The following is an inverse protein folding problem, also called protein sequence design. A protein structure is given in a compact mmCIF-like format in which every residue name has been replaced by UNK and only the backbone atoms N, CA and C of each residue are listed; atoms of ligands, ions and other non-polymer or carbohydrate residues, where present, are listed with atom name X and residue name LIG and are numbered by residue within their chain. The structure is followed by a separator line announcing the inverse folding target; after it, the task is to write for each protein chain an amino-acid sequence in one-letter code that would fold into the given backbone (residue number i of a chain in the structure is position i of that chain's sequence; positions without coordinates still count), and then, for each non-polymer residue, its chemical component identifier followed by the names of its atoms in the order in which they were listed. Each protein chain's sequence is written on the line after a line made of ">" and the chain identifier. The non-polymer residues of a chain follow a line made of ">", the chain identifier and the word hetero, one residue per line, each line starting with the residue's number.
data_IF_574271268106
#
_entry.id   IF_574271268106
#
_cell.length_a   1.000
_cell.length_b   1.000
_cell.length_c   1.000
_cell.angle_alpha   90.00
_cell.angle_beta   90.00
_cell.angle_gamma   90.00
#
_symmetry.space_group_name_H-M   'P 1'
#
loop_
_entity.id
_entity.type
_entity.pdbx_description
1 polymer ?
#
# COMPACT_ATOMS: atom_id res chain seq x y z
N UNK A 1 -16.21 -33.18 12.01
CA UNK A 1 -14.45 -33.46 11.95
C UNK A 1 -13.92 -32.05 12.55
N UNK A 2 -12.76 -32.48 12.75
CA UNK A 2 -11.67 -30.88 12.87
C UNK A 2 -11.47 -30.78 11.14
N UNK A 3 -11.49 -31.54 10.46
CA UNK A 3 -11.27 -31.41 9.34
C UNK A 3 -12.74 -30.44 8.38
N UNK A 4 -14.11 -30.96 9.08
CA UNK A 4 -14.88 -29.69 8.51
C UNK A 4 -14.78 -28.17 8.73
N UNK A 5 -14.42 -28.48 10.20
CA UNK A 5 -14.46 -26.56 11.15
C UNK A 5 -13.23 -26.03 10.06
N UNK A 6 -12.02 -26.92 10.16
CA UNK A 6 -10.79 -25.97 9.19
C UNK A 6 -11.65 -25.68 7.45
N UNK A 7 -11.96 -26.47 6.94
CA UNK A 7 -12.69 -26.13 5.88
C UNK A 7 -13.71 -25.03 5.80
N UNK A 8 -14.82 -24.87 6.62
CA UNK A 8 -15.45 -23.51 6.86
C UNK A 8 -14.76 -22.62 7.31
N UNK A 9 -13.46 -22.34 8.05
CA UNK A 9 -13.19 -20.97 8.56
C UNK A 9 -12.47 -20.87 7.37
N UNK A 10 -11.57 -22.07 6.40
CA UNK A 10 -11.11 -21.40 5.36
C UNK A 10 -11.68 -20.38 3.97
N UNK A 11 -12.86 -21.41 3.79
CA UNK A 11 -13.99 -20.52 2.81
C UNK A 11 -14.38 -19.07 3.26
N UNK A 12 -14.80 -19.32 4.53
CA UNK A 12 -15.11 -17.91 5.23
C UNK A 12 -13.51 -16.53 5.27
N UNK A 13 -12.65 -16.97 5.11
CA UNK A 13 -11.36 -16.33 5.10
C UNK A 13 -11.41 -16.05 3.46
N UNK A 14 -11.44 -16.65 2.30
CA UNK A 14 -11.49 -16.85 1.04
C UNK A 14 -12.37 -15.53 0.75
N UNK A 15 -13.85 -15.29 0.84
CA UNK A 15 -14.73 -14.92 0.78
C UNK A 15 -14.46 -13.35 1.65
N UNK A 16 -13.93 -13.39 2.76
CA UNK A 16 -13.19 -11.64 2.93
C UNK A 16 -12.45 -11.60 2.24
N UNK A 17 -11.16 -12.36 1.82
CA UNK A 17 -10.45 -11.65 1.10
C UNK A 17 -11.08 -11.41 -0.58
N UNK A 18 -11.70 -12.22 -0.66
CA UNK A 18 -12.46 -11.93 -2.04
C UNK A 18 -13.17 -10.43 -2.03
N UNK A 19 -13.76 -10.17 -1.03
CA UNK A 19 -14.46 -9.25 -0.52
C UNK A 19 -13.48 -7.83 -0.50
N UNK A 20 -12.26 -7.82 0.29
CA UNK A 20 -11.39 -6.74 0.35
C UNK A 20 -10.51 -6.31 -1.22
N UNK A 21 -10.69 -7.61 -2.26
CA UNK A 21 -9.91 -7.55 -3.49
C UNK A 21 -11.21 -6.18 -3.75
N UNK A 22 -11.96 -7.01 -4.17
CA UNK A 22 -13.40 -6.09 -5.08
C UNK A 22 -13.42 -4.64 -4.54
N UNK A 23 -13.00 -4.23 -2.98
CA UNK A 23 -13.12 -3.19 -2.16
C UNK A 23 -11.78 -2.55 -2.67
N UNK A 24 -10.99 -3.06 -2.59
CA UNK A 24 -9.29 -2.41 -3.34
C UNK A 24 -10.10 -2.04 -4.71
N UNK A 25 -10.48 -2.66 -5.82
CA UNK A 25 -9.98 -2.62 -7.06
C UNK A 25 -11.44 -1.49 -7.17
N UNK A 26 -12.67 -1.63 -6.92
CA UNK A 26 -13.49 -0.29 -6.37
C UNK A 26 -12.83 0.83 -6.34
N UNK A 27 -12.34 1.46 -5.03
CA UNK A 27 -11.51 2.37 -4.33
C UNK A 27 -10.43 2.69 -5.41
N UNK A 28 -9.61 1.77 -5.84
CA UNK A 28 -8.35 2.29 -6.86
C UNK A 28 -9.32 3.06 -8.03
N UNK A 29 -10.52 1.96 -8.80
CA UNK A 29 -10.62 2.71 -9.98
C UNK A 29 -11.48 4.17 -9.65
N UNK A 30 -11.94 4.44 -8.71
CA UNK A 30 -12.29 5.63 -8.48
C UNK A 30 -11.62 6.84 -8.38
N UNK A 31 -10.19 6.54 -7.47
CA UNK A 31 -9.28 7.10 -7.31
C UNK A 31 -8.70 7.71 -8.57
N UNK A 32 -8.21 6.72 -9.33
CA UNK A 32 -7.51 6.94 -10.80
C UNK A 32 -8.96 8.04 -11.56
N UNK A 33 -9.64 7.54 -12.01
CA UNK A 33 -10.81 8.60 -12.34
C UNK A 33 -11.12 9.98 -12.21
N UNK A 34 -11.01 10.36 -10.66
CA UNK A 34 -10.59 11.79 -9.96
C UNK A 34 -9.45 12.37 -10.17
N UNK A 35 -8.36 11.55 -10.27
CA UNK A 35 -7.27 11.99 -10.76
C UNK A 35 -7.13 11.97 -12.31
N UNK A 36 -8.12 11.72 -13.31
CA UNK A 36 -8.28 11.63 -14.70
C UNK A 36 -9.41 13.19 -15.17
N UNK A 37 -10.13 13.30 -13.85
CA UNK A 37 -10.99 14.40 -13.96
C UNK A 37 -10.81 15.63 -13.63
N UNK A 38 -9.44 15.66 -12.86
CA UNK A 38 -8.51 16.90 -12.08
C UNK A 38 -7.40 16.15 -11.60
N UNK A 39 -6.31 16.39 -12.41
CA UNK A 39 -4.79 16.29 -12.63
C UNK A 39 -4.10 17.10 -11.08
N UNK A 40 -4.87 17.55 -10.66
CA UNK A 40 -4.18 19.23 -9.59
C UNK A 40 -4.97 18.10 -8.26
N UNK A 41 -5.60 17.36 -8.10
CA UNK A 41 -6.54 16.97 -6.94
C UNK A 41 -5.59 16.01 -5.91
N UNK A 42 -4.84 16.77 -5.47
CA UNK A 42 -4.15 16.36 -3.86
C UNK A 42 -4.76 15.06 -3.29
N UNK A 43 -5.57 15.22 -2.51
CA UNK A 43 -6.48 14.09 -2.19
C UNK A 43 -6.82 13.16 -2.94
N UNK A 44 -6.64 12.90 -3.86
CA UNK A 44 -7.05 11.94 -5.08
C UNK A 44 -5.90 10.85 -4.81
N UNK A 45 -4.61 11.52 -5.33
CA UNK A 45 -3.24 11.21 -4.75
C UNK A 45 -2.55 10.56 -3.66
N UNK A 46 -3.19 11.36 -2.75
CA UNK A 46 -2.90 10.77 -1.50
C UNK A 46 -3.69 9.67 -1.14
N UNK A 47 -4.99 9.97 -1.04
CA UNK A 47 -5.43 8.73 -1.11
C UNK A 47 -5.46 7.24 -1.58
N UNK A 48 -5.05 7.42 -2.91
CA UNK A 48 -4.67 6.46 -3.70
C UNK A 48 -3.67 5.37 -3.04
N UNK A 49 -2.40 6.59 -2.31
CA UNK A 49 -1.24 6.21 -2.13
C UNK A 49 -1.71 5.32 -0.70
N UNK A 50 -2.60 5.79 0.46
CA UNK A 50 -2.88 5.05 1.11
C UNK A 50 -3.56 3.56 1.32
N UNK A 51 -4.39 3.72 -0.06
CA UNK A 51 -4.86 2.56 -0.42
C UNK A 51 -4.09 1.25 -0.93
N UNK A 52 -2.93 1.89 -1.35
CA UNK A 52 -2.07 0.72 -1.81
C UNK A 52 -1.27 0.00 -0.55
N UNK A 53 -0.88 1.49 0.62
CA UNK A 53 -0.31 0.73 1.51
C UNK A 53 -1.19 -0.18 2.53
N UNK A 54 -2.22 0.36 2.94
CA UNK A 54 -3.34 -0.21 3.40
C UNK A 54 -3.46 -1.89 2.53
N UNK A 55 -3.27 -2.18 1.77
CA UNK A 55 -3.24 -3.13 0.35
C UNK A 55 -2.22 -3.83 1.19
N UNK A 56 -0.89 -3.68 1.31
CA UNK A 56 0.28 -4.36 1.08
C UNK A 56 0.09 -4.11 2.68
N UNK A 57 -0.50 -3.86 3.80
CA UNK A 57 -0.02 -4.28 5.41
C UNK A 57 -1.48 -5.51 5.37
N UNK A 58 -2.74 -5.39 4.71
CA UNK A 58 -3.06 -6.95 4.79
C UNK A 58 -2.65 -8.37 4.13
N UNK A 59 -1.58 -7.99 3.29
CA UNK A 59 -0.92 -8.71 2.10
C UNK A 59 0.40 -9.43 3.45
N UNK A 60 1.04 -8.50 3.89
CA UNK A 60 2.08 -8.95 5.34
C UNK A 60 1.34 -9.73 6.53
N UNK A 61 0.19 -9.23 6.48
CA UNK A 61 -0.48 -10.10 7.75
C UNK A 61 -0.31 -11.25 6.85
N UNK A 62 -1.10 -11.77 6.15
CA UNK A 62 -1.29 -13.28 5.32
C UNK A 62 0.27 -13.62 5.22
N UNK A 63 1.31 -12.88 4.48
CA UNK A 63 2.97 -13.15 4.70
C UNK A 63 3.20 -14.14 5.87
N UNK A 64 2.64 -13.17 7.14
CA UNK A 64 3.15 -13.56 8.45
C UNK A 64 2.70 -14.92 8.98
N UNK A 65 1.64 -15.35 8.40
CA UNK A 65 1.11 -17.06 8.58
C UNK A 65 1.99 -17.54 8.30
N UNK A 66 2.55 -17.73 7.12
CA UNK A 66 3.07 -18.55 5.86
C UNK A 66 4.67 -19.07 6.76
N UNK A 67 4.68 -20.62 7.13
CA UNK A 67 5.64 -21.20 7.84
C UNK A 67 7.12 -21.85 6.96
N UNK A 68 6.20 -21.83 5.48
CA UNK A 68 7.86 -21.85 4.58
C UNK A 68 8.66 -20.62 3.93
N UNK A 69 9.97 -20.75 4.52
CA UNK A 69 10.91 -19.53 4.12
C UNK A 69 10.23 -19.19 2.50
N UNK A 70 10.54 -20.20 1.85
CA UNK A 70 10.30 -20.12 -0.23
C UNK A 70 8.97 -19.50 -0.09
N UNK A 71 7.98 -19.80 0.34
CA UNK A 71 6.64 -19.13 0.29
C UNK A 71 6.74 -18.07 1.00
N UNK A 72 6.88 -17.42 2.24
CA UNK A 72 6.71 -16.21 2.62
C UNK A 72 7.23 -14.91 2.29
N UNK A 73 8.84 -15.82 1.32
CA UNK A 73 9.57 -14.60 0.66
C UNK A 73 8.82 -14.31 -0.62
N UNK A 74 8.26 -15.45 -1.50
CA UNK A 74 7.56 -15.17 -2.34
C UNK A 74 6.34 -14.41 -2.22
N UNK A 75 5.53 -14.43 -0.85
CA UNK A 75 4.31 -13.48 -0.78
C UNK A 75 4.50 -12.03 -0.75
N UNK A 76 6.18 -12.29 0.35
CA UNK A 76 6.43 -10.85 0.85
C UNK A 76 6.96 -10.40 -0.20
N UNK A 77 7.52 -10.18 -1.53
CA UNK A 77 7.66 -10.35 -2.70
C UNK A 77 6.54 -9.51 -3.35
N UNK A 78 5.53 -9.78 -4.04
CA UNK A 78 3.99 -9.57 -3.95
C UNK A 78 3.46 -8.54 -3.15
N UNK A 79 3.64 -8.76 -1.73
CA UNK A 79 3.19 -7.50 -0.74
C UNK A 79 3.87 -6.30 -1.12
N UNK A 80 5.18 -6.14 -1.46
CA UNK A 80 6.38 -4.88 -1.69
C UNK A 80 5.66 -4.62 -2.73
N UNK A 81 5.69 -5.70 -3.89
CA UNK A 81 5.21 -4.99 -5.09
C UNK A 81 4.09 -3.60 -4.84
N UNK A 82 2.99 -4.35 -4.23
CA UNK A 82 2.07 -2.95 -4.04
C UNK A 82 2.14 -2.52 -3.12
N UNK A 83 3.03 -2.35 -2.16
CA UNK A 83 3.51 -1.29 -1.37
C UNK A 83 4.28 -0.23 -1.97
N UNK A 84 5.24 -0.55 -3.23
CA UNK A 84 6.32 0.40 -4.12
C UNK A 84 5.05 0.82 -5.16
N UNK A 85 3.87 0.39 -5.52
CA UNK A 85 3.06 0.92 -6.10
C UNK A 85 2.56 2.64 -6.03
N UNK A 86 2.41 2.48 -4.62
CA UNK A 86 2.13 4.04 -4.18
C UNK A 86 2.79 5.05 -4.26
N UNK A 87 4.39 4.60 -4.50
CA UNK A 87 5.63 5.79 -4.34
C UNK A 87 5.11 6.77 -5.58
N UNK A 88 4.63 6.47 -6.83
CA UNK A 88 4.65 7.64 -7.60
C UNK A 88 3.14 8.73 -7.06
N UNK A 89 2.13 8.05 -6.41
CA UNK A 89 1.30 8.52 -5.74
C UNK A 89 1.30 10.00 -4.94
N UNK A 90 2.19 9.23 -4.10
CA UNK A 90 2.65 10.17 -2.80
C UNK A 90 3.40 11.38 -3.14
N UNK A 91 4.68 10.31 -4.42
CA UNK A 91 5.26 11.75 -5.22
C UNK A 91 4.57 12.76 -6.10
N UNK A 92 3.74 12.42 -6.64
CA UNK A 92 2.28 13.56 -7.21
C UNK A 92 2.00 14.02 -6.11
N UNK A 93 1.36 13.67 -5.06
CA UNK A 93 0.95 14.78 -3.73
C UNK A 93 1.79 15.49 -3.42
N UNK A 94 3.02 14.99 -3.08
CA UNK A 94 4.24 16.03 -2.40
C UNK A 94 4.54 17.17 -3.32
N UNK A 95 4.41 16.84 -5.26
CA UNK A 95 4.61 18.10 -5.80
C UNK A 95 3.70 18.99 -6.04
N UNK A 96 2.22 18.83 -5.02
CA UNK A 96 1.53 19.60 -5.20
C UNK A 96 1.22 20.26 -3.53
N UNK A 97 1.52 19.88 -2.79
CA UNK A 97 1.45 20.20 -1.63
C UNK A 97 3.38 19.55 -0.66
N UNK A 98 4.35 20.11 -1.05
CA UNK A 98 5.39 19.94 -0.48
C UNK A 98 5.72 19.89 1.03
N UNK A 99 4.85 20.46 1.83
CA UNK A 99 5.13 20.61 3.01
C UNK A 99 4.09 19.66 3.84
N UNK A 100 3.31 18.90 3.37
CA UNK A 100 2.16 18.53 3.52
C UNK A 100 3.33 16.81 5.04
N UNK A 101 3.38 17.04 5.71
CA UNK A 101 3.76 16.01 6.86
C UNK A 101 3.60 14.55 6.75
N UNK A 102 2.28 14.46 6.28
CA UNK A 102 1.78 13.20 6.45
C UNK A 102 2.62 12.56 4.88
N UNK A 103 2.51 13.09 3.92
CA UNK A 103 3.08 12.67 2.30
C UNK A 103 4.57 12.52 2.75
N UNK A 104 5.04 13.44 3.21
CA UNK A 104 6.61 13.35 3.38
C UNK A 104 6.71 11.78 4.30
N UNK A 105 6.28 11.96 5.41
CA UNK A 105 6.37 10.78 6.28
C UNK A 105 6.01 9.39 5.44
N UNK A 106 5.42 8.87 4.50
CA UNK A 106 4.86 8.17 3.38
C UNK A 106 6.23 8.08 2.74
N UNK A 107 6.78 9.11 1.76
CA UNK A 107 7.67 9.15 0.94
C UNK A 107 9.00 8.49 1.61
N UNK A 108 9.47 9.15 2.75
CA UNK A 108 10.25 8.68 3.80
C UNK A 108 10.61 7.15 3.67
N UNK A 109 9.31 6.76 4.45
CA UNK A 109 9.39 5.10 4.37
C UNK A 109 9.39 4.62 2.86
N UNK A 110 8.97 4.93 2.14
CA UNK A 110 9.05 4.09 0.78
C UNK A 110 10.83 4.59 0.12
N UNK A 111 11.13 5.52 0.52
CA UNK A 111 12.54 5.59 0.16
C UNK A 111 13.40 5.01 0.76
N UNK A 112 13.07 4.68 2.02
CA UNK A 112 14.07 3.73 2.65
C UNK A 112 13.62 2.30 2.33
N UNK A 113 12.65 1.78 1.94
CA UNK A 113 12.40 0.50 1.41
C UNK A 113 12.80 0.20 0.14
N UNK A 114 13.17 1.27 -1.09
CA UNK A 114 14.45 1.31 -1.94
C UNK A 114 15.56 1.72 -1.88
N UNK A 115 16.69 1.64 -0.92
CA UNK A 115 17.53 2.33 -0.29
C UNK A 115 17.97 3.46 -1.43
N UNK A 116 16.91 4.30 -1.33
CA UNK A 116 17.27 5.81 -1.62
C UNK A 116 17.21 6.41 -0.87
N UNK A 117 18.70 6.74 -0.44
CA UNK A 117 19.00 7.38 0.13
C UNK A 117 19.24 9.23 0.30
N UNK A 118 19.16 9.22 -0.74
CA UNK A 118 19.15 10.76 -1.25
C UNK A 118 17.75 10.99 -1.11
N UNK A 119 16.62 10.58 -1.46
CA UNK A 119 15.57 11.08 -1.87
C UNK A 119 14.89 10.63 0.47
N UNK A 120 15.25 9.73 0.61
CA UNK A 120 14.67 9.81 2.22
C UNK A 120 15.96 10.68 2.65
N UNK A 121 17.28 11.46 3.18
CA UNK A 121 17.88 12.56 3.71
C UNK A 121 16.64 13.88 3.42
N UNK A 122 16.56 14.06 1.72
CA UNK A 122 15.52 14.98 1.77
C UNK A 122 14.09 15.09 2.30
N UNK A 123 13.44 14.23 2.55
CA UNK A 123 12.35 13.78 3.08
C UNK A 123 12.61 14.42 4.73
N UNK A 124 13.57 14.12 5.13
CA UNK A 124 14.08 13.71 6.64
C UNK A 124 14.55 15.49 6.97
N UNK A 125 14.13 15.73 6.31
CA UNK A 125 15.48 16.99 6.19
C UNK A 125 14.03 18.31 6.59
N UNK A 126 13.09 17.94 6.07
CA UNK A 126 11.39 18.79 5.34
C UNK A 126 10.98 18.60 6.76
N UNK A 127 10.94 17.26 7.60
CA UNK A 127 10.26 17.30 8.82
C UNK A 127 10.81 17.66 10.13
N UNK A 128 12.20 18.36 9.94
CA UNK A 128 13.04 19.21 10.78
C UNK A 128 13.38 20.85 10.67
N UNK A 129 12.58 20.94 9.45
CA UNK A 129 12.72 22.59 9.07
C UNK A 129 11.42 23.03 9.87
#
# INVERSE_FOLDING_TARGET
>A
SIQGSQYEEKLGAAEDQATKDELFGKAEGAYKAAIEADPEFFDAYFNIGVLYNNRAADMYEQCNSIKSDKEYMACKEKADAVYLAAKPYFEQAHNMKPDDAATIQQLMKLYAKTNDTAKFQEMKAKLGE
#
